data_IF_846962647410
#
_entry.id   IF_846962647410
#
_cell.length_a   1.000
_cell.length_b   1.000
_cell.length_c   1.000
_cell.angle_alpha   90.00
_cell.angle_beta   90.00
_cell.angle_gamma   90.00
#
_symmetry.space_group_name_H-M   'P 1'
#
loop_
_entity.id
_entity.type
_entity.pdbx_description
1 polymer ?
#
# COMPACT_ATOMS: atom_id res chain seq x y z
N UNK A 1 -1.18 -14.76 -26.25
CA UNK A 1 -0.55 -14.34 -24.74
C UNK A 1 -0.13 -13.02 -24.56
N UNK A 2 -0.70 -12.26 -23.86
CA UNK A 2 -0.29 -11.14 -23.59
C UNK A 2 1.51 -11.03 -23.57
N UNK A 3 2.24 -10.26 -23.87
CA UNK A 3 3.62 -9.73 -24.41
C UNK A 3 3.82 -8.74 -22.45
N UNK A 4 5.12 -8.86 -22.22
CA UNK A 4 5.27 -8.44 -20.80
C UNK A 4 5.53 -6.85 -21.59
N UNK A 5 5.12 -5.55 -20.51
CA UNK A 5 4.83 -4.28 -21.24
C UNK A 5 5.94 -3.98 -20.08
N UNK A 6 6.37 -2.94 -20.69
CA UNK A 6 6.93 -1.56 -19.23
C UNK A 6 6.27 -0.44 -18.81
N UNK A 7 6.52 -0.26 -17.69
CA UNK A 7 5.28 0.37 -16.91
C UNK A 7 5.71 1.94 -17.09
N UNK A 8 5.38 2.59 -17.48
CA UNK A 8 5.57 4.22 -17.52
C UNK A 8 5.52 4.92 -16.39
N UNK A 9 6.07 5.52 -15.95
CA UNK A 9 5.63 6.33 -14.63
C UNK A 9 4.72 7.41 -14.98
N UNK A 10 3.99 7.94 -13.81
CA UNK A 10 2.89 8.66 -13.99
C UNK A 10 2.89 9.22 -12.45
N UNK A 11 2.86 10.82 -12.35
CA UNK A 11 2.87 11.60 -11.35
C UNK A 11 4.33 10.55 -9.79
N UNK A 12 5.00 10.54 -10.64
CA UNK A 12 6.14 10.27 -9.49
C UNK A 12 6.25 9.01 -9.64
N UNK A 13 5.52 7.70 -9.76
CA UNK A 13 4.76 6.32 -9.79
C UNK A 13 5.12 5.65 -11.08
N UNK A 14 5.57 4.34 -10.74
CA UNK A 14 5.33 3.50 -11.37
C UNK A 14 4.33 2.19 -10.72
N UNK A 15 3.60 2.29 -12.05
CA UNK A 15 2.35 0.87 -11.68
C UNK A 15 2.91 -0.40 -11.05
N UNK A 16 2.89 -0.56 -9.93
CA UNK A 16 2.71 -2.00 -9.69
C UNK A 16 1.64 -2.67 -8.92
N UNK A 17 2.15 -3.96 -8.94
CA UNK A 17 1.15 -4.69 -7.95
C UNK A 17 1.62 -5.26 -6.70
N UNK A 18 0.65 -4.83 -5.41
CA UNK A 18 0.90 -5.03 -3.86
C UNK A 18 1.01 -6.74 -4.49
N UNK A 19 -0.12 -7.02 -4.83
CA UNK A 19 0.47 -9.23 -4.76
C UNK A 19 1.40 -8.94 -6.01
N UNK A 20 2.11 -10.35 -6.12
CA UNK A 20 2.74 -11.09 -7.09
C UNK A 20 4.14 -10.13 -7.19
N UNK A 21 4.84 -8.91 -6.29
CA UNK A 21 5.88 -7.99 -6.88
C UNK A 21 7.35 -9.55 -7.23
N UNK A 22 7.70 -9.45 -8.08
CA UNK A 22 9.25 -10.04 -7.81
C UNK A 22 10.54 -9.06 -8.12
N UNK A 23 11.47 -9.08 -7.36
CA UNK A 23 12.48 -8.08 -7.07
C UNK A 23 13.43 -9.08 -7.83
N UNK A 24 14.25 -8.53 -8.76
CA UNK A 24 15.45 -9.24 -9.04
C UNK A 24 16.18 -8.25 -7.58
N UNK A 25 17.12 -9.53 -6.80
CA UNK A 25 18.21 -9.02 -6.03
C UNK A 25 19.39 -9.51 -6.46
N UNK A 26 19.96 -9.74 -7.43
CA UNK A 26 20.92 -9.70 -7.81
C UNK A 26 22.03 -8.92 -8.52
N UNK A 27 21.64 -7.58 -7.66
CA UNK A 27 22.42 -6.38 -7.71
C UNK A 27 21.69 -6.14 -6.29
N UNK A 28 22.00 -5.92 -5.12
CA UNK A 28 21.57 -5.49 -4.13
C UNK A 28 21.21 -3.98 -3.79
N UNK A 29 22.25 -3.23 -4.71
CA UNK A 29 22.39 -1.90 -4.66
C UNK A 29 21.07 -1.34 -5.58
N UNK A 30 20.10 -2.02 -5.71
CA UNK A 30 18.96 -1.90 -6.91
C UNK A 30 17.74 -2.09 -6.33
N UNK A 31 17.63 -2.40 -4.94
CA UNK A 31 16.78 -2.64 -3.77
C UNK A 31 16.64 -0.99 -2.94
N UNK A 32 15.13 -0.69 -2.95
CA UNK A 32 14.91 0.08 -1.81
C UNK A 32 13.89 -0.35 -0.47
N UNK A 33 13.95 0.20 0.72
CA UNK A 33 13.38 0.32 1.85
C UNK A 33 11.78 -0.07 1.60
N UNK A 34 10.87 -0.73 1.79
CA UNK A 34 10.09 -0.76 2.22
C UNK A 34 9.47 0.06 3.23
N UNK A 35 8.52 1.27 2.99
CA UNK A 35 8.18 2.11 3.95
C UNK A 35 6.78 2.39 4.27
N UNK A 36 6.23 2.56 5.59
CA UNK A 36 5.00 3.44 5.52
C UNK A 36 4.56 3.77 6.62
N UNK A 37 3.69 5.13 6.68
CA UNK A 37 3.20 5.64 8.29
C UNK A 37 2.93 4.70 8.79
N UNK A 38 3.30 5.26 10.41
CA UNK A 38 2.99 4.31 11.36
C UNK A 38 1.25 3.46 10.82
N UNK A 39 0.85 1.97 11.41
CA UNK A 39 -0.25 1.61 11.07
C UNK A 39 -0.84 1.38 9.81
N UNK A 40 -0.61 2.65 8.40
CA UNK A 40 -0.28 2.41 7.47
C UNK A 40 -0.81 1.06 6.44
N UNK A 41 -1.36 1.06 5.46
CA UNK A 41 -1.35 0.38 4.53
C UNK A 41 -0.64 0.72 2.78
N UNK A 42 -0.22 0.91 2.51
CA UNK A 42 0.61 1.46 1.02
C UNK A 42 2.24 1.51 1.14
N UNK A 43 2.51 -0.02 1.61
CA UNK A 43 4.28 -0.11 1.20
C UNK A 43 4.55 -0.51 -0.02
N UNK A 44 3.90 -0.96 -1.16
CA UNK A 44 3.74 -1.04 -2.51
C UNK A 44 3.67 0.53 -3.02
N UNK A 45 3.19 1.41 -2.55
CA UNK A 45 2.76 2.67 -3.34
C UNK A 45 3.68 3.23 -2.58
N UNK A 46 4.45 3.74 -1.38
CA UNK A 46 6.06 4.19 -1.53
C UNK A 46 7.03 3.12 -2.17
N UNK A 47 6.88 2.20 -2.29
CA UNK A 47 8.07 1.60 -3.54
C UNK A 47 7.79 2.26 -4.80
N UNK A 48 6.74 2.40 -5.23
CA UNK A 48 6.46 2.43 -6.19
C UNK A 48 7.02 4.31 -6.72
N UNK A 49 7.27 4.96 -5.78
CA UNK A 49 7.77 6.29 -5.93
C UNK A 49 9.32 6.25 -5.93
N UNK A 50 10.20 5.17 -5.96
CA UNK A 50 11.43 5.12 -5.71
C UNK A 50 11.78 3.88 -6.92
N UNK A 51 11.01 3.74 -8.06
CA UNK A 51 10.97 3.08 -9.10
C UNK A 51 11.88 4.21 -10.32
N UNK A 52 11.94 5.13 -10.20
CA UNK A 52 11.90 6.09 -11.64
C UNK A 52 13.19 5.63 -12.50
N UNK A 53 14.48 5.28 -11.88
CA UNK A 53 15.70 4.71 -12.64
C UNK A 53 15.40 2.96 -12.77
N UNK A 54 14.47 2.39 -12.75
CA UNK A 54 13.85 0.96 -12.42
C UNK A 54 13.64 0.55 -13.62
N UNK A 55 13.63 -0.70 -14.53
CA UNK A 55 12.51 -1.07 -15.51
C UNK A 55 11.59 -1.65 -14.78
N UNK A 56 10.38 -1.32 -15.14
CA UNK A 56 9.44 -2.11 -14.39
C UNK A 56 8.44 -2.96 -15.36
N UNK A 57 8.20 -4.06 -15.13
CA UNK A 57 7.55 -4.65 -16.32
C UNK A 57 5.73 -5.33 -15.95
N UNK A 58 5.27 -5.25 -16.40
CA UNK A 58 4.13 -5.73 -16.31
C UNK A 58 3.69 -7.30 -16.65
N UNK A 59 4.04 -7.99 -16.40
CA UNK A 59 3.65 -9.36 -16.71
C UNK A 59 2.51 -10.32 -16.68
N UNK A 60 1.64 -10.67 -17.47
CA UNK A 60 0.33 -11.40 -17.52
C UNK A 60 0.50 -12.81 -16.53
N UNK A 61 0.36 -13.12 -15.46
CA UNK A 61 0.26 -14.36 -14.92
C UNK A 61 -1.00 -14.56 -14.23
N UNK A 62 -1.13 -15.86 -14.00
CA UNK A 62 -2.53 -16.54 -13.27
C UNK A 62 -1.93 -17.31 -12.05
N UNK A 63 -2.34 -16.73 -10.78
CA UNK A 63 -1.87 -16.51 -9.69
C UNK A 63 -3.24 -17.24 -8.85
N UNK A 64 -3.07 -17.84 -8.26
CA UNK A 64 -4.20 -18.21 -6.77
C UNK A 64 -4.14 -17.18 -5.72
N UNK A 65 -4.95 -16.13 -5.23
CA UNK A 65 -5.02 -15.40 -3.96
C UNK A 65 -5.91 -15.97 -2.54
N UNK A 66 -5.54 -16.29 -1.75
CA UNK A 66 -6.01 -16.37 -0.84
C UNK A 66 -6.05 -14.70 0.13
N UNK A 67 -7.43 -14.28 -0.54
CA UNK A 67 -6.97 -12.60 -0.28
C UNK A 67 -7.76 -13.23 1.39
N UNK A 68 -8.58 -13.52 2.05
CA UNK A 68 -9.21 -13.71 3.18
C UNK A 68 -8.33 -14.46 4.39
N UNK A 69 -7.12 -15.30 3.78
CA UNK A 69 -5.90 -15.84 4.55
C UNK A 69 -6.97 -17.13 5.37
N UNK A 70 -7.95 -17.68 4.93
CA UNK A 70 -9.06 -19.24 5.24
C UNK A 70 -8.10 -20.65 4.67
N UNK A 71 -7.10 -20.39 3.84
CA UNK A 71 -6.60 -21.40 3.67
C UNK A 71 -4.73 -21.65 4.26
N UNK A 72 -4.73 -21.79 5.37
CA UNK A 72 -3.46 -21.83 6.14
C UNK A 72 -2.55 -22.76 5.74
N UNK A 73 -3.09 -24.00 5.14
CA UNK A 73 -2.10 -25.17 4.60
C UNK A 73 -2.00 -25.39 3.37
N UNK A 74 -2.00 -23.80 2.76
CA UNK A 74 -2.33 -24.25 1.18
C UNK A 74 -0.61 -24.19 0.39
N UNK A 75 0.65 -23.86 1.31
CA UNK A 75 1.94 -23.72 1.10
C UNK A 75 2.57 -24.73 1.69
N UNK A 76 1.76 -26.07 2.45
CA UNK A 76 2.04 -27.24 2.93
C UNK A 76 1.94 -28.11 1.56
N UNK A 77 1.45 -28.06 0.93
CA UNK A 77 0.59 -28.65 -0.44
C UNK A 77 -1.30 -29.35 -0.22
N UNK A 78 -1.92 -28.86 0.99
CA UNK A 78 -2.94 -29.37 1.22
C UNK A 78 -3.81 -28.28 0.32
N UNK A 79 -4.44 -28.62 -0.63
CA UNK A 79 -5.54 -28.06 -1.40
C UNK A 79 -6.61 -28.17 -1.29
N UNK A 80 -7.78 -26.91 -1.20
CA UNK A 80 -8.58 -27.23 -0.65
C UNK A 80 -9.64 -27.76 -1.97
N UNK A 81 -10.45 -28.96 -1.60
CA UNK A 81 -11.46 -29.51 -2.28
C UNK A 81 -12.90 -28.27 -3.24
N UNK A 82 -13.13 -27.73 -2.13
CA UNK A 82 -14.19 -26.90 -2.24
C UNK A 82 -13.46 -25.49 -1.76
N UNK A 83 -14.05 -24.22 -2.16
CA UNK A 83 -13.94 -23.11 -1.78
C UNK A 83 -14.83 -22.67 -0.68
N UNK A 84 -14.66 -22.66 0.22
CA UNK A 84 -15.42 -21.66 1.71
C UNK A 84 -15.97 -20.50 1.05
N UNK A 85 -17.53 -20.44 1.37
CA UNK A 85 -18.33 -19.47 0.88
C UNK A 85 -17.71 -18.30 1.49
N UNK A 86 -17.73 -17.08 1.49
CA UNK A 86 -17.41 -15.46 1.48
C UNK A 86 -18.51 -15.08 2.07
N UNK A 87 -19.31 -14.61 3.33
CA UNK A 87 -20.18 -14.32 3.54
C UNK A 87 -19.80 -12.69 3.87
N UNK A 88 -20.75 -11.75 2.84
CA UNK A 88 -20.16 -10.14 3.14
C UNK A 88 -20.52 -9.45 4.25
N UNK A 89 -21.51 -9.83 5.30
CA UNK A 89 -22.13 -9.54 6.44
C UNK A 89 -21.41 -9.92 7.83
N UNK A 90 -20.67 -11.21 7.72
CA UNK A 90 -19.83 -11.60 8.57
C UNK A 90 -18.90 -10.69 9.54
N UNK A 91 -19.47 -10.52 10.99
CA UNK A 91 -18.41 -9.32 11.48
C UNK A 91 -16.95 -9.70 11.43
N UNK A 92 -16.45 -10.70 10.88
CA UNK A 92 -15.02 -10.86 10.95
C UNK A 92 -14.64 -10.12 9.33
N UNK A 93 -15.41 -10.33 8.24
CA UNK A 93 -15.45 -9.39 7.21
C UNK A 93 -15.11 -7.93 6.95
N UNK A 94 -15.89 -7.52 8.10
CA UNK A 94 -16.87 -6.19 8.41
C UNK A 94 -15.41 -5.54 8.85
N UNK A 95 -14.97 -5.95 9.84
CA UNK A 95 -13.48 -5.44 10.71
C UNK A 95 -12.29 -5.89 9.52
N UNK A 96 -12.39 -6.51 8.86
CA UNK A 96 -11.02 -6.79 8.01
C UNK A 96 -11.18 -5.86 7.37
N UNK A 97 -12.15 -5.08 6.41
CA UNK A 97 -12.89 -3.98 5.55
C UNK A 97 -12.41 -2.83 6.50
N UNK A 98 -12.92 -2.60 7.45
CA UNK A 98 -12.94 -1.22 7.98
C UNK A 98 -11.28 -0.78 8.51
N UNK A 99 -10.80 -2.31 8.79
CA UNK A 99 -9.20 -1.83 9.10
C UNK A 99 -8.32 -1.90 7.75
N UNK A 100 -8.64 -2.09 6.83
CA UNK A 100 -8.12 -2.33 4.91
C UNK A 100 -8.57 -0.34 4.87
N UNK A 101 -9.66 0.11 5.16
CA UNK A 101 -10.06 1.71 4.83
C UNK A 101 -9.19 2.44 5.27
N UNK A 102 -9.06 2.31 7.22
CA UNK A 102 -8.14 2.75 8.07
C UNK A 102 -6.74 2.91 7.29
N UNK A 103 -5.77 1.63 7.01
CA UNK A 103 -4.75 1.33 6.91
C UNK A 103 -4.66 2.51 5.35
N UNK A 104 -5.49 2.42 4.78
CA UNK A 104 -5.59 3.33 3.03
C UNK A 104 -5.73 4.54 3.47
N UNK A 105 -6.54 5.32 4.12
CA UNK A 105 -7.21 6.73 4.57
C UNK A 105 -5.39 7.09 4.97
N UNK A 106 -4.68 6.69 6.03
CA UNK A 106 -3.73 6.76 6.82
C UNK A 106 -2.42 7.22 5.57
N UNK A 107 -1.98 6.47 4.45
CA UNK A 107 -1.33 6.46 3.37
C UNK A 107 -1.14 7.61 2.63
N UNK A 108 -1.93 8.11 2.68
CA UNK A 108 -2.86 8.47 1.42
C UNK A 108 -2.24 10.13 1.61
N UNK A 109 -2.73 10.68 2.55
CA UNK A 109 -1.81 12.51 2.64
C UNK A 109 -0.38 12.08 2.06
N UNK A 110 0.40 11.31 2.89
CA UNK A 110 2.14 11.14 2.47
C UNK A 110 2.25 10.90 0.84
N UNK A 111 1.16 10.28 0.29
CA UNK A 111 1.57 9.84 -1.07
C UNK A 111 1.15 11.62 -1.48
N UNK A 112 0.10 12.14 -1.71
CA UNK A 112 -0.05 13.17 -2.10
C UNK A 112 0.72 14.14 -1.77
N UNK A 113 0.95 14.19 -0.25
CA UNK A 113 2.42 15.13 0.00
C UNK A 113 3.60 15.10 -1.21
N UNK A 114 3.67 13.88 -1.09
CA UNK A 114 5.60 13.78 -2.11
C UNK A 114 4.77 13.84 -3.67
N UNK A 115 3.33 13.54 -4.11
CA UNK A 115 3.23 13.47 -5.62
C UNK A 115 2.97 14.54 -6.15
N UNK A 116 2.18 15.36 -5.41
CA UNK A 116 1.63 16.40 -5.48
C UNK A 116 1.87 17.44 -4.38
N UNK A 117 2.69 18.46 -4.62
CA UNK A 117 2.50 19.09 -3.13
C UNK A 117 2.28 20.70 -3.50
N UNK A 118 1.28 20.91 -4.56
CA UNK A 118 1.03 21.72 -5.12
C UNK A 118 -0.48 21.44 -4.79
N UNK A 119 -1.01 20.82 -5.14
CA UNK A 119 -2.79 20.36 -5.13
C UNK A 119 -2.66 19.57 -3.62
N UNK A 120 -1.80 19.64 -2.74
CA UNK A 120 -2.01 19.09 -1.26
C UNK A 120 -3.22 19.56 -1.18
N UNK A 121 -3.10 20.47 -0.42
CA UNK A 121 -4.44 20.71 0.56
C UNK A 121 -5.76 20.86 -0.42
N UNK A 122 -5.83 20.96 -1.68
CA UNK A 122 -7.14 20.82 -2.66
C UNK A 122 -7.85 19.17 -2.20
N UNK A 123 -6.50 18.29 -2.70
CA UNK A 123 -7.02 16.99 -3.08
C UNK A 123 -7.35 16.32 -1.52
N UNK A 124 -6.98 16.61 -0.18
CA UNK A 124 -7.35 16.66 0.73
C UNK A 124 -8.29 16.49 1.44
N UNK A 125 -8.99 18.40 0.70
CA UNK A 125 -10.10 18.52 1.09
C UNK A 125 -11.23 17.75 0.37
N UNK A 126 -11.03 17.52 -1.29
CA UNK A 126 -11.79 16.81 -1.76
C UNK A 126 -12.06 15.39 -1.26
N UNK A 127 -11.21 14.94 -0.13
CA UNK A 127 -11.41 13.46 0.14
C UNK A 127 -11.86 13.95 1.31
N UNK A 128 -11.94 14.78 2.35
CA UNK A 128 -12.49 15.23 3.20
C UNK A 128 -13.73 15.56 3.05
N UNK A 129 -14.56 15.86 1.83
CA UNK A 129 -16.05 16.14 1.58
C UNK A 129 -16.24 14.79 1.23
N UNK A 130 -15.66 13.76 0.29
CA UNK A 130 -16.33 12.32 0.24
C UNK A 130 -16.28 11.92 1.15
N UNK A 131 -15.47 11.63 1.97
CA UNK A 131 -15.56 10.67 3.40
C UNK A 131 -16.71 11.39 3.89
N UNK A 132 -17.11 12.70 4.16
CA UNK A 132 -18.03 13.41 5.35
C UNK A 132 -19.36 12.35 4.99
N UNK A 133 -19.47 12.45 3.24
CA UNK A 133 -20.71 11.99 2.45
C UNK A 133 -20.77 10.38 2.67
N UNK A 134 -20.08 9.85 2.52
CA UNK A 134 -19.92 8.62 2.64
C UNK A 134 -19.87 7.54 3.74
N UNK A 135 -19.14 7.95 4.84
CA UNK A 135 -18.41 7.24 6.20
C UNK A 135 -20.30 7.12 7.15
N UNK A 136 -20.86 8.01 6.89
CA UNK A 136 -22.54 7.94 7.89
C UNK A 136 -23.49 6.89 6.92
N UNK A 137 -23.48 6.54 5.44
CA UNK A 137 -23.70 5.28 4.71
C UNK A 137 -23.26 4.11 4.83
N UNK A 138 -21.86 4.11 5.12
CA UNK A 138 -21.09 2.71 5.48
C UNK A 138 -21.50 2.77 6.96
N UNK A 139 -21.24 3.17 8.13
CA UNK A 139 -21.41 3.24 9.05
C UNK A 139 -23.13 2.30 9.15
N UNK A 140 -24.14 3.06 8.63
CA UNK A 140 -25.45 2.80 8.62
C UNK A 140 -25.34 1.22 8.20
N UNK A 141 -25.14 0.84 7.13
CA UNK A 141 -24.93 -0.02 6.31
C UNK A 141 -24.19 -0.90 6.83
N UNK A 142 -22.96 -1.55 7.16
CA UNK A 142 -22.42 -2.39 8.41
C UNK A 142 -23.09 -2.17 9.99
N UNK A 143 -23.88 -1.16 10.31
CA UNK A 143 -24.10 -1.17 11.58
C UNK A 143 -22.59 -1.20 12.53
N UNK A 144 -21.95 -0.30 12.49
CA UNK A 144 -20.78 0.27 12.78
C UNK A 144 -20.32 1.31 12.84
N UNK A 145 -20.30 1.71 13.99
CA UNK A 145 -20.02 3.34 14.08
C UNK A 145 -17.93 3.74 13.61
N UNK A 146 -17.45 2.53 13.83
CA UNK A 146 -15.75 2.51 12.99
C UNK A 146 -15.60 3.35 12.25
N UNK A 147 -16.44 3.49 11.41
CA UNK A 147 -16.27 3.93 9.67
C UNK A 147 -16.24 5.06 9.70
N UNK A 148 -17.00 5.96 10.86
CA UNK A 148 -16.87 7.30 11.16
C UNK A 148 -15.22 8.07 11.73
N UNK A 149 -14.34 7.00 12.20
CA UNK A 149 -12.46 7.13 12.80
C UNK A 149 -12.05 7.10 11.19
N UNK A 150 -12.64 7.10 10.23
CA UNK A 150 -12.18 6.69 8.65
C UNK A 150 -11.47 8.57 8.42
N UNK A 151 -12.42 9.36 8.95
CA UNK A 151 -12.19 11.01 8.46
C UNK A 151 -10.93 11.22 9.38
N UNK A 152 -11.51 10.96 11.02
CA UNK A 152 -10.29 10.97 12.05
C UNK A 152 -9.06 11.01 11.49
N UNK A 153 -8.57 9.62 11.62
CA UNK A 153 -7.41 9.09 10.86
C UNK A 153 -7.06 9.90 9.59
N UNK A 154 -7.79 10.18 8.57
CA UNK A 154 -7.46 10.97 7.62
C UNK A 154 -6.61 12.62 8.11
N UNK A 155 -7.49 13.25 8.67
CA UNK A 155 -6.85 14.24 10.11
C UNK A 155 -5.41 14.47 10.25
N UNK A 156 -5.60 12.72 11.02
CA UNK A 156 -4.46 12.78 11.85
C UNK A 156 -3.16 12.62 11.33
N UNK A 157 -3.57 12.43 9.84
CA UNK A 157 -2.15 11.79 9.01
C UNK A 157 -1.72 12.50 8.10
N UNK A 158 -3.09 14.17 7.65
CA UNK A 158 -2.52 15.04 6.71
C UNK A 158 -1.27 16.04 7.59
N UNK A 159 -1.99 16.06 8.79
CA UNK A 159 -1.61 16.87 10.13
C UNK A 159 0.03 16.50 9.95
N UNK A 160 0.59 15.37 10.49
CA UNK A 160 1.75 14.67 10.24
C UNK A 160 2.21 14.08 8.24
N UNK A 161 2.07 14.77 7.49
CA UNK A 161 2.42 14.48 6.23
C UNK A 161 4.15 14.66 6.19
N UNK A 162 4.14 15.81 6.92
CA UNK A 162 5.58 16.49 7.12
C UNK A 162 6.56 15.81 7.68
N UNK A 163 5.90 15.24 8.96
CA UNK A 163 6.93 13.79 9.75
C UNK A 163 7.33 12.54 8.89
N UNK A 164 5.45 12.44 8.22
CA UNK A 164 6.15 11.05 7.61
C UNK A 164 7.14 11.09 6.90
N UNK A 165 7.03 12.38 5.87
CA UNK A 165 8.20 12.61 4.77
C UNK A 165 9.42 12.56 5.24
N UNK A 166 9.77 13.03 6.54
CA UNK A 166 11.18 13.40 6.46
C UNK A 166 11.49 11.70 7.48
N UNK A 167 10.61 11.10 7.66
CA UNK A 167 11.02 9.72 8.47
C UNK A 167 11.19 8.76 6.56
N UNK A 168 10.29 8.96 5.72
CA UNK A 168 10.20 8.05 4.35
C UNK A 168 11.79 8.40 4.02
N UNK A 169 12.36 10.16 3.85
CA UNK A 169 13.46 10.47 3.59
C UNK A 169 14.54 9.32 4.40
N UNK A 170 14.55 9.65 5.59
CA UNK A 170 15.53 8.88 6.57
C UNK A 170 15.48 7.05 6.10
N UNK A 171 14.61 6.56 5.97
CA UNK A 171 14.56 5.25 5.65
C UNK A 171 15.53 5.21 4.33
N UNK A 172 14.91 6.34 3.22
CA UNK A 172 15.69 6.29 1.79
C UNK A 172 17.25 5.72 2.24
N UNK A 173 18.01 6.92 2.87
CA UNK A 173 19.03 7.42 3.28
C UNK A 173 19.89 6.46 4.36
N UNK A 174 19.17 5.89 5.18
CA UNK A 174 19.53 4.64 5.86
C UNK A 174 19.77 3.05 5.45
N UNK A 175 18.47 3.11 4.43
CA UNK A 175 18.92 1.86 3.41
C UNK A 175 20.25 2.03 2.78
N UNK A 176 20.13 3.43 2.24
CA UNK A 176 21.71 2.91 0.99
C UNK A 176 22.79 2.95 1.94
N UNK A 177 22.98 3.67 3.33
CA UNK A 177 24.23 3.18 4.09
C UNK A 177 24.08 1.86 4.16
N UNK A 178 23.15 0.70 4.65
CA UNK A 178 22.99 -0.27 4.69
C UNK A 178 23.81 -1.05 3.62
N UNK A 179 22.90 -0.99 2.41
CA UNK A 179 23.59 -1.50 0.83
C UNK A 179 25.13 -1.22 1.06
N UNK A 180 25.10 0.43 1.17
CA UNK A 180 27.05 0.18 0.62
C UNK A 180 27.77 -0.64 1.78
N UNK A 181 27.52 -0.62 3.30
CA UNK A 181 28.03 -1.09 3.90
C UNK A 181 28.08 -2.75 3.73
N UNK A 182 27.06 -3.42 4.01
CA UNK A 182 27.02 -4.77 3.55
C UNK A 182 27.60 -5.23 1.75
N UNK A 183 27.79 -4.22 0.72
CA UNK A 183 28.45 -4.85 0.05
C UNK A 183 30.09 -4.63 0.17
N UNK A 184 30.43 -3.72 1.32
CA UNK A 184 31.56 -3.27 1.26
C UNK A 184 32.62 -4.13 2.09
N UNK A 185 31.64 -4.97 2.87
CA UNK A 185 31.82 -6.26 3.97
C UNK A 185 31.83 -7.48 2.83
N UNK A 186 31.58 -7.44 1.65
CA UNK A 186 31.50 -9.09 1.22
C UNK A 186 32.84 -8.72 -0.38
N UNK A 187 33.42 -7.30 -0.03
CA UNK A 187 34.92 -7.46 -1.02
C UNK A 187 35.82 -7.60 0.16
#
# INVERSE_FOLDING_TARGET
KRQPQEVREVKCCKFISGAYLCINLTKPERTFPFFNPPGARGEDTFLSTMLHDRTVLEIPVYAFHDGFSSYKNILSGVLPTELAPIKADSQAIITRFLSACIGWVRYKPLLVYLTNPQGFTQEIDNMRQTLSEVLPKLANYFQNDGFLKVLTELEDYQANAKKHAAQFRLAQTTWQKLIQTAILRQI
#
